data_IF_197337514560
#
_entry.id   IF_197337514560
#
_cell.length_a   1.000
_cell.length_b   1.000
_cell.length_c   1.000
_cell.angle_alpha   90.00
_cell.angle_beta   90.00
_cell.angle_gamma   90.00
#
_symmetry.space_group_name_H-M   'P 1'
#
loop_
_entity.id
_entity.type
_entity.pdbx_description
1 polymer ?
#
# COMPACT_ATOMS: atom_id res chain seq x y z
N UNK A 1 -6.29 41.29 -30.18
CA UNK A 1 -5.78 40.44 -29.79
C UNK A 1 -5.58 39.99 -28.74
N UNK A 2 -6.93 38.44 -28.63
CA UNK A 2 -6.67 38.22 -26.74
C UNK A 2 -5.89 37.03 -26.80
N UNK A 3 -4.97 37.51 -25.79
CA UNK A 3 -4.26 36.40 -25.32
C UNK A 3 -4.84 35.54 -24.55
N UNK A 4 -5.15 33.92 -25.11
CA UNK A 4 -5.88 32.28 -24.60
C UNK A 4 -4.57 32.15 -23.37
N UNK A 5 -4.34 32.17 -21.83
CA UNK A 5 -3.92 31.77 -21.06
C UNK A 5 -4.01 30.04 -21.18
N UNK A 6 -3.50 29.34 -21.45
CA UNK A 6 -3.40 27.86 -21.30
C UNK A 6 -2.63 26.99 -19.58
N UNK A 7 -3.93 27.41 -19.02
CA UNK A 7 -3.52 26.69 -17.58
C UNK A 7 -3.03 25.00 -17.81
N UNK A 8 -1.55 24.70 -17.20
CA UNK A 8 -1.46 23.27 -17.28
C UNK A 8 -2.58 22.54 -16.57
N UNK A 9 -3.20 21.62 -16.76
CA UNK A 9 -4.20 20.27 -15.98
C UNK A 9 -3.05 19.51 -15.21
N UNK A 10 -2.57 20.09 -14.29
CA UNK A 10 -1.85 19.05 -13.54
C UNK A 10 -2.72 17.55 -13.44
N UNK A 11 -2.46 16.79 -14.04
CA UNK A 11 -3.16 15.03 -14.14
C UNK A 11 -2.32 14.83 -12.70
N UNK A 12 -3.09 15.26 -11.77
CA UNK A 12 -2.36 14.05 -9.94
C UNK A 12 -2.73 12.35 -10.88
N UNK A 13 -1.68 11.25 -11.16
CA UNK A 13 -1.70 10.53 -11.28
C UNK A 13 -2.28 9.66 -10.02
N UNK A 14 -2.97 9.48 -9.59
CA UNK A 14 -3.42 8.40 -8.54
C UNK A 14 -2.30 7.12 -8.37
N UNK A 15 -0.84 6.62 -7.91
CA UNK A 15 -0.44 5.27 -8.28
C UNK A 15 -1.12 4.74 -7.13
N UNK A 16 -2.21 3.88 -7.49
CA UNK A 16 -1.98 2.42 -7.19
C UNK A 16 -1.65 1.68 -7.32
N UNK A 17 -0.61 1.38 -6.43
CA UNK A 17 0.29 0.66 -6.11
C UNK A 17 -0.45 -1.29 -6.25
N UNK A 18 -0.09 -1.62 -7.40
CA UNK A 18 -0.62 -2.68 -7.94
C UNK A 18 0.68 -3.70 -7.25
N UNK A 19 0.08 -4.86 -6.42
CA UNK A 19 0.72 -5.62 -6.15
C UNK A 19 1.66 -6.25 -7.04
N UNK A 20 3.27 -6.07 -6.84
CA UNK A 20 3.70 -6.40 -8.40
C UNK A 20 4.26 -7.54 -7.72
N UNK A 21 4.55 -8.65 -8.89
CA UNK A 21 5.41 -9.87 -8.86
C UNK A 21 6.81 -9.72 -8.81
N UNK A 22 7.91 -10.10 -7.68
CA UNK A 22 9.05 -10.15 -7.62
C UNK A 22 9.79 -10.41 -8.90
N UNK A 23 10.80 -10.11 -9.01
CA UNK A 23 11.40 -10.56 -10.01
C UNK A 23 12.55 -11.68 -9.66
N UNK A 24 12.94 -12.96 -10.73
CA UNK A 24 13.76 -13.72 -10.13
C UNK A 24 14.99 -13.48 -10.11
N UNK A 25 15.31 -13.53 -9.16
CA UNK A 25 17.62 -13.63 -9.31
C UNK A 25 17.88 -15.09 -8.79
N UNK A 26 19.31 -15.44 -9.08
CA UNK A 26 19.86 -16.56 -8.79
C UNK A 26 21.40 -15.98 -8.17
N UNK A 27 21.74 -16.08 -7.27
CA UNK A 27 22.99 -15.27 -7.62
C UNK A 27 23.25 -16.26 -5.63
N UNK A 28 25.06 -16.23 -5.52
CA UNK A 28 25.69 -16.80 -4.69
C UNK A 28 26.23 -15.69 -3.46
N UNK A 29 26.08 -16.10 -2.64
CA UNK A 29 26.40 -14.93 -1.27
C UNK A 29 27.32 -15.17 -0.65
N UNK A 30 27.97 -14.32 0.33
CA UNK A 30 29.03 -14.56 0.41
C UNK A 30 29.97 -15.80 1.33
N UNK A 31 28.90 -16.27 1.61
CA UNK A 31 29.57 -17.70 2.32
C UNK A 31 29.58 -18.80 1.20
N UNK A 32 29.57 -18.82 -0.28
CA UNK A 32 29.91 -19.49 -0.96
C UNK A 32 28.26 -20.28 -1.26
N UNK A 33 27.02 -20.22 -0.93
CA UNK A 33 26.01 -20.85 -1.01
C UNK A 33 25.21 -20.22 -1.94
N UNK A 34 24.57 -21.08 -3.28
CA UNK A 34 24.09 -20.51 -4.44
C UNK A 34 22.39 -20.24 -4.07
N UNK A 35 21.68 -18.88 -4.03
CA UNK A 35 19.84 -18.85 -3.66
C UNK A 35 19.73 -18.89 -5.21
N UNK A 36 17.99 -19.25 -4.97
CA UNK A 36 17.64 -18.85 -6.19
C UNK A 36 15.88 -18.11 -5.71
N UNK A 37 15.76 -16.99 -5.86
CA UNK A 37 14.27 -16.47 -5.17
C UNK A 37 13.57 -17.52 -5.43
N UNK A 38 12.98 -17.85 -6.67
CA UNK A 38 11.97 -18.12 -7.03
C UNK A 38 11.47 -19.34 -6.12
N UNK A 39 12.79 -20.24 -6.28
CA UNK A 39 13.53 -21.76 -5.77
C UNK A 39 12.98 -21.42 -3.85
N UNK A 40 13.03 -20.61 -3.43
CA UNK A 40 13.13 -20.56 -1.96
C UNK A 40 11.67 -20.12 -1.34
N UNK A 41 11.24 -19.42 -2.45
CA UNK A 41 9.91 -18.35 -1.82
C UNK A 41 8.90 -20.08 -2.33
N UNK A 42 9.24 -20.96 -2.98
CA UNK A 42 8.08 -21.96 -3.55
C UNK A 42 8.49 -23.01 -2.36
N UNK A 43 9.52 -22.75 -1.77
CA UNK A 43 9.45 -23.85 -0.41
C UNK A 43 8.39 -23.34 0.56
N UNK A 44 7.63 -21.89 0.43
CA UNK A 44 7.05 -21.61 1.36
C UNK A 44 7.79 -21.01 2.61
N UNK A 45 8.82 -20.51 1.97
CA UNK A 45 10.07 -19.26 3.06
C UNK A 45 9.60 -17.97 2.35
N UNK A 46 9.93 -16.94 3.22
CA UNK A 46 9.54 -15.33 3.18
C UNK A 46 10.87 -14.67 2.79
N UNK A 47 11.18 -13.94 2.06
CA UNK A 47 12.45 -13.50 1.99
C UNK A 47 12.18 -12.23 2.32
N UNK A 48 12.63 -11.06 3.09
CA UNK A 48 13.15 -10.17 3.40
C UNK A 48 14.15 -9.59 2.68
N UNK A 49 14.49 -8.71 1.48
CA UNK A 49 15.27 -8.25 1.01
C UNK A 49 15.27 -6.83 2.18
N UNK A 50 17.01 -6.83 2.14
CA UNK A 50 17.51 -5.03 2.87
C UNK A 50 18.63 -4.64 1.79
N UNK A 51 18.10 -3.90 1.21
CA UNK A 51 19.25 -3.52 0.39
C UNK A 51 20.12 -2.23 0.89
N UNK A 52 21.51 -2.01 1.14
CA UNK A 52 22.16 -1.07 2.28
C UNK A 52 23.16 -0.58 0.95
N UNK A 53 23.66 0.39 1.67
CA UNK A 53 24.93 1.67 1.48
C UNK A 53 26.00 0.77 2.75
N UNK A 54 27.35 0.67 2.46
CA UNK A 54 27.90 0.30 3.40
C UNK A 54 28.57 1.57 4.07
N UNK A 55 28.86 2.36 3.39
CA UNK A 55 29.61 3.73 3.75
C UNK A 55 28.98 4.42 5.18
N UNK A 56 28.72 4.37 5.71
CA UNK A 56 28.12 5.14 7.32
C UNK A 56 26.66 5.51 7.53
N UNK A 57 26.20 4.54 6.74
CA UNK A 57 24.71 4.28 6.43
C UNK A 57 23.85 4.35 7.65
N UNK A 58 24.04 4.95 8.74
CA UNK A 58 23.05 4.72 9.60
C UNK A 58 21.35 4.53 9.58
N UNK A 59 20.57 5.15 8.33
CA UNK A 59 19.51 4.34 8.36
C UNK A 59 19.43 3.33 7.99
N UNK A 60 20.84 2.62 7.28
CA UNK A 60 20.42 0.96 6.84
C UNK A 60 20.33 0.04 7.92
N UNK A 61 21.57 0.81 9.22
CA UNK A 61 21.74 -0.03 10.45
C UNK A 61 20.37 0.00 11.54
N UNK A 62 19.83 1.08 11.57
CA UNK A 62 18.68 1.36 12.07
C UNK A 62 17.62 0.72 11.74
N UNK A 63 17.46 0.86 10.39
CA UNK A 63 15.83 -0.33 10.17
C UNK A 63 16.55 -1.80 10.24
N UNK A 64 17.75 -2.10 10.03
CA UNK A 64 17.87 -3.56 10.38
C UNK A 64 17.67 -3.72 12.13
N UNK A 65 18.26 -2.96 13.15
CA UNK A 65 17.89 -3.17 14.08
C UNK A 65 16.31 -3.18 14.24
N UNK A 66 15.48 -2.35 13.74
CA UNK A 66 14.09 -2.44 13.58
C UNK A 66 13.23 -3.47 12.85
N UNK A 67 13.92 -4.10 12.04
CA UNK A 67 13.48 -5.33 11.50
C UNK A 67 13.43 -6.88 11.89
N UNK A 68 15.17 -6.86 12.68
CA UNK A 68 15.45 -8.14 13.27
C UNK A 68 14.17 -8.70 14.32
N UNK A 69 14.00 -8.06 15.30
CA UNK A 69 12.53 -8.41 16.64
C UNK A 69 11.89 -9.09 15.88
N UNK A 70 11.52 -8.15 15.19
CA UNK A 70 9.91 -8.76 14.24
C UNK A 70 10.39 -9.99 13.39
N UNK A 71 11.61 -10.54 12.69
CA UNK A 71 11.88 -11.11 11.83
C UNK A 71 11.70 -12.61 12.96
N UNK A 72 12.95 -12.47 13.92
CA UNK A 72 13.09 -13.31 14.79
C UNK A 72 11.67 -14.08 16.11
N UNK A 73 10.51 -13.23 15.92
CA UNK A 73 9.61 -13.10 16.37
C UNK A 73 8.71 -14.38 15.46
N UNK A 74 8.51 -14.13 14.59
CA UNK A 74 8.28 -15.10 13.16
C UNK A 74 8.85 -16.30 13.23
N UNK A 75 10.45 -16.08 13.41
CA UNK A 75 11.02 -17.49 12.98
C UNK A 75 10.76 -18.30 14.16
N UNK A 76 10.86 -17.76 15.82
CA UNK A 76 10.60 -18.54 16.53
C UNK A 76 9.08 -19.33 16.56
N UNK A 77 8.07 -18.61 16.12
CA UNK A 77 7.24 -19.46 15.98
C UNK A 77 6.97 -20.05 14.46
N UNK A 78 7.55 -19.94 13.31
CA UNK A 78 7.20 -20.41 12.42
C UNK A 78 8.53 -21.01 11.80
N UNK A 79 9.04 -21.75 12.57
CA UNK A 79 10.20 -22.80 11.95
C UNK A 79 11.53 -21.90 11.13
N UNK A 80 11.77 -20.90 11.23
CA UNK A 80 13.05 -20.12 10.36
C UNK A 80 12.61 -19.87 9.28
N UNK A 81 10.83 -19.91 9.05
CA UNK A 81 10.57 -19.67 7.64
C UNK A 81 10.40 -18.00 6.71
N UNK A 82 11.14 -17.21 7.81
CA UNK A 82 11.32 -15.84 7.38
C UNK A 82 13.05 -15.85 6.94
N UNK A 83 13.41 -15.30 5.77
CA UNK A 83 14.89 -15.55 5.49
C UNK A 83 15.26 -13.62 5.11
N UNK A 84 15.98 -13.46 6.32
CA UNK A 84 16.80 -11.91 5.68
C UNK A 84 17.84 -12.06 4.95
N UNK A 85 17.78 -11.52 3.91
CA UNK A 85 18.94 -11.19 2.63
C UNK A 85 19.40 -9.54 2.74
N UNK A 86 20.99 -9.55 2.90
CA UNK A 86 21.37 -8.12 2.90
C UNK A 86 21.82 -7.92 1.77
N UNK A 87 21.56 -6.65 0.85
CA UNK A 87 22.26 -6.80 -0.42
C UNK A 87 23.34 -5.60 -0.67
N UNK A 88 24.00 -5.84 -1.11
CA UNK A 88 25.01 -4.19 -1.33
C UNK A 88 24.46 -3.71 -2.61
N UNK A 89 24.09 -2.21 -2.44
CA UNK A 89 23.57 -1.40 -3.49
C UNK A 89 25.20 -1.24 -4.99
N UNK A 90 26.13 -1.10 -4.18
CA UNK A 90 26.55 -1.12 -5.33
C UNK A 90 27.55 -2.71 -5.49
N UNK A 91 27.58 -3.06 -6.85
CA UNK A 91 28.20 -4.09 -7.10
C UNK A 91 29.74 -4.76 -7.11
N UNK A 92 30.15 -3.08 -6.94
CA UNK A 92 31.61 -3.49 -6.64
C UNK A 92 31.83 -3.43 -5.15
N UNK A 93 30.66 -3.75 -3.81
CA UNK A 93 31.83 -3.98 -2.94
C UNK A 93 32.07 -5.27 -2.30
N UNK A 94 33.17 -5.59 -2.12
CA UNK A 94 33.03 -6.75 -1.36
C UNK A 94 32.35 -7.76 -0.67
N UNK A 95 32.15 -8.71 -0.39
CA UNK A 95 31.75 -9.76 0.45
C UNK A 95 32.66 -9.20 1.57
N UNK A 96 34.00 -9.02 2.03
CA UNK A 96 34.80 -8.71 3.04
C UNK A 96 34.08 -7.66 3.96
N UNK A 97 33.47 -6.60 3.22
CA UNK A 97 32.92 -5.02 3.35
C UNK A 97 31.14 -5.48 4.05
N UNK A 98 30.64 -6.33 3.31
CA UNK A 98 29.66 -6.62 3.61
C UNK A 98 29.41 -7.49 5.53
N UNK A 99 30.61 -8.25 5.39
CA UNK A 99 30.80 -9.38 6.77
C UNK A 99 31.38 -8.27 7.36
N UNK A 100 31.70 -7.33 7.24
CA UNK A 100 32.55 -6.49 8.29
C UNK A 100 31.37 -5.66 8.96
N UNK A 101 30.64 -4.92 8.52
CA UNK A 101 29.46 -3.86 8.06
C UNK A 101 28.41 -4.57 9.01
N UNK A 102 28.19 -6.07 8.95
CA UNK A 102 27.34 -6.85 9.69
C UNK A 102 27.34 -7.43 10.98
N UNK A 103 29.12 -7.57 11.17
CA UNK A 103 29.82 -7.84 12.61
C UNK A 103 29.78 -6.88 13.35
N UNK A 104 30.29 -5.89 12.38
CA UNK A 104 30.31 -4.29 13.45
C UNK A 104 29.15 -4.20 14.05
N UNK A 105 27.79 -3.98 13.27
CA UNK A 105 26.58 -3.26 13.63
C UNK A 105 25.93 -4.45 14.33
N UNK A 106 26.36 -5.91 14.54
CA UNK A 106 25.55 -6.61 15.24
C UNK A 106 24.14 -7.48 14.61
N UNK A 107 24.43 -7.48 13.45
CA UNK A 107 23.02 -7.52 12.45
C UNK A 107 22.91 -9.44 12.38
N UNK A 108 21.97 -9.61 12.24
CA UNK A 108 21.91 -11.18 12.40
C UNK A 108 21.08 -11.50 11.04
N UNK A 109 21.34 -11.32 9.76
CA UNK A 109 20.53 -11.41 8.69
C UNK A 109 21.26 -13.01 8.21
N UNK A 110 20.24 -13.80 7.81
CA UNK A 110 20.59 -15.01 6.92
C UNK A 110 21.39 -15.10 6.14
N UNK A 111 21.65 -14.17 5.17
CA UNK A 111 22.37 -13.94 4.06
C UNK A 111 22.96 -13.08 3.07
N UNK A 112 24.07 -12.78 2.63
CA UNK A 112 24.43 -11.48 2.24
C UNK A 112 25.14 -11.24 1.02
N UNK A 113 24.55 -10.32 -0.23
CA UNK A 113 25.05 -10.45 -1.10
C UNK A 113 25.53 -9.28 -1.93
N UNK A 114 26.51 -9.78 -2.79
CA UNK A 114 27.45 -8.22 -3.27
C UNK A 114 26.69 -7.76 -4.99
N UNK A 115 25.91 -8.37 -5.41
CA UNK A 115 25.13 -8.06 -6.83
C UNK A 115 23.62 -7.50 -6.68
N UNK A 116 23.69 -6.21 -5.92
CA UNK A 116 22.24 -6.07 -5.46
C UNK A 116 21.69 -4.69 -6.47
N UNK A 117 22.68 -4.05 -7.50
CA UNK A 117 22.07 -3.04 -8.18
C UNK A 117 21.13 -3.17 -9.08
N UNK A 118 21.28 -4.37 -9.55
CA UNK A 118 20.01 -4.25 -10.73
C UNK A 118 18.96 -5.05 -9.47
N UNK A 119 18.83 -5.64 -8.87
CA UNK A 119 17.40 -5.44 -7.73
C UNK A 119 16.91 -4.36 -6.68
N UNK A 120 17.71 -3.76 -6.60
CA UNK A 120 17.85 -2.42 -6.20
C UNK A 120 16.65 -1.33 -7.27
N UNK A 121 17.49 -1.21 -8.31
CA UNK A 121 16.74 -0.47 -9.18
C UNK A 121 15.14 -1.79 -9.90
N UNK A 122 14.94 -2.61 -9.82
CA UNK A 122 13.70 -3.12 -10.22
C UNK A 122 12.54 -2.62 -8.99
N UNK A 123 13.49 -2.84 -7.88
CA UNK A 123 12.40 -2.37 -6.41
C UNK A 123 12.18 -0.62 -6.86
N UNK A 124 12.80 0.11 -7.26
CA UNK A 124 12.48 1.69 -7.25
C UNK A 124 13.72 2.49 -6.26
N UNK A 125 14.68 1.38 -6.01
CA UNK A 125 15.72 2.04 -4.75
C UNK A 125 16.53 2.91 -5.58
N UNK A 126 16.42 4.29 -5.28
CA UNK A 126 16.92 5.34 -5.63
C UNK A 126 17.76 6.12 -4.56
N UNK A 127 17.53 5.09 -3.20
CA UNK A 127 18.55 5.58 -2.02
C UNK A 127 18.28 3.99 -0.87
N UNK A 128 19.10 4.47 0.31
CA UNK A 128 19.29 3.09 1.18
C UNK A 128 18.57 3.84 2.56
N UNK A 129 18.70 2.66 3.21
CA UNK A 129 17.57 1.22 2.87
C UNK A 129 16.79 1.00 1.86
N UNK A 130 16.68 0.12 1.36
CA UNK A 130 15.37 -0.25 0.57
C UNK A 130 14.82 -1.72 0.90
N UNK A 131 13.67 -1.49 1.42
CA UNK A 131 13.55 -2.94 2.39
C UNK A 131 12.50 -3.43 1.74
N UNK A 132 12.17 -5.01 1.08
CA UNK A 132 11.00 -5.71 0.25
C UNK A 132 11.09 -6.76 1.21
N UNK A 133 9.36 -7.17 0.93
CA UNK A 133 9.40 -8.40 1.55
C UNK A 133 8.63 -9.41 0.48
N UNK A 134 8.56 -10.21 0.25
CA UNK A 134 8.12 -11.23 -0.94
C UNK A 134 7.87 -12.59 -0.69
N UNK A 135 7.24 -13.13 -0.84
CA UNK A 135 6.60 -14.50 -0.68
C UNK A 135 5.34 -15.39 -1.06
N UNK A 136 5.42 -16.32 -0.75
CA UNK A 136 4.20 -17.89 -1.61
C UNK A 136 4.78 -17.87 -2.68
N UNK A 137 3.90 -19.02 -3.19
CA UNK A 137 4.19 -19.36 -4.78
C UNK A 137 4.10 -18.74 -5.90
N UNK A 138 3.35 -17.27 -5.16
CA UNK A 138 2.60 -16.29 -6.52
C UNK A 138 3.79 -15.14 -6.63
N UNK A 139 4.66 -15.24 -5.62
CA UNK A 139 6.08 -14.62 -6.15
C UNK A 139 5.30 -13.03 -5.76
N UNK A 140 4.88 -12.55 -5.06
CA UNK A 140 4.27 -11.42 -5.08
C UNK A 140 5.44 -10.24 -3.94
N UNK A 141 5.30 -9.21 -4.19
CA UNK A 141 5.51 -8.31 -3.07
C UNK A 141 4.80 -7.58 -2.09
N UNK A 142 4.77 -7.98 -1.19
CA UNK A 142 3.85 -7.55 0.14
C UNK A 142 4.40 -6.57 0.74
N UNK A 143 5.36 -5.90 0.64
CA UNK A 143 6.03 -4.68 0.91
C UNK A 143 7.40 -4.33 0.55
N UNK A 144 7.56 -2.99 -0.24
CA UNK A 144 8.47 -1.85 -0.50
C UNK A 144 8.28 -1.04 -0.07
N UNK A 145 9.40 -0.41 0.42
CA UNK A 145 9.64 1.00 1.30
C UNK A 145 11.18 1.36 0.95
N UNK A 146 11.39 2.15 0.52
CA UNK A 146 12.45 3.25 0.44
C UNK A 146 12.36 3.99 1.83
N UNK A 147 13.46 3.44 2.17
CA UNK A 147 13.79 4.20 3.78
C UNK A 147 13.11 2.66 4.88
N UNK A 148 13.06 3.08 5.98
CA UNK A 148 12.47 2.50 7.08
C UNK A 148 12.88 3.14 8.54
N UNK A 149 11.54 3.50 9.11
CA UNK A 149 11.24 4.04 10.41
C UNK A 149 10.58 3.40 11.47
N UNK A 150 10.62 3.81 12.27
CA UNK A 150 9.51 3.16 13.47
C UNK A 150 7.98 2.67 13.58
N UNK A 151 7.59 3.60 12.42
CA UNK A 151 6.20 3.71 12.18
C UNK A 151 5.54 2.58 11.20
N UNK A 152 6.91 2.08 10.39
CA UNK A 152 6.76 0.91 9.57
C UNK A 152 6.94 -0.41 9.82
N UNK A 153 6.96 -0.60 10.70
CA UNK A 153 7.07 -1.79 11.46
C UNK A 153 6.27 -2.62 11.58
N UNK A 154 4.92 -1.64 12.06
CA UNK A 154 3.68 -2.58 12.01
C UNK A 154 3.61 -3.27 10.45
N UNK A 155 3.55 -2.50 9.34
CA UNK A 155 3.30 -2.91 8.06
C UNK A 155 4.18 -4.06 7.56
N UNK A 156 5.32 -3.52 8.23
CA UNK A 156 6.09 -4.93 7.66
C UNK A 156 5.69 -6.34 8.30
N UNK A 157 5.41 -6.14 9.30
CA UNK A 157 5.17 -7.09 10.65
C UNK A 157 3.71 -8.19 9.60
N UNK A 158 3.04 -7.03 9.32
CA UNK A 158 1.63 -7.39 8.84
C UNK A 158 1.92 -8.04 7.02
N UNK A 159 3.17 -7.87 6.47
CA UNK A 159 3.17 -8.06 5.10
C UNK A 159 4.36 -9.40 5.03
N UNK A 160 5.16 -9.13 6.45
CA UNK A 160 5.21 -11.16 6.54
C UNK A 160 4.59 -11.97 6.85
N UNK A 161 3.52 -11.41 8.23
CA UNK A 161 2.07 -12.32 8.11
C UNK A 161 1.65 -12.92 6.55
N UNK A 162 0.89 -11.80 6.10
CA UNK A 162 0.32 -12.26 4.75
C UNK A 162 1.11 -13.22 3.33
N UNK A 163 2.60 -12.56 3.60
CA UNK A 163 3.56 -13.42 2.73
C UNK A 163 3.58 -14.77 3.29
N UNK A 164 3.66 -15.38 4.57
CA UNK A 164 3.75 -16.63 5.34
C UNK A 164 2.08 -17.39 4.56
N UNK A 165 1.28 -16.49 4.71
CA UNK A 165 0.00 -17.24 4.64
C UNK A 165 -0.97 -17.36 5.72
N UNK A 166 -0.53 -16.52 7.15
CA UNK A 166 -0.96 -17.12 8.20
C UNK A 166 -1.98 -15.85 8.12
N UNK A 167 -2.19 -15.05 7.80
CA UNK A 167 -3.08 -13.94 7.62
C UNK A 167 -3.35 -13.23 5.85
N UNK A 168 -5.02 -13.36 5.94
CA UNK A 168 -4.81 -12.57 4.69
C UNK A 168 -4.74 -11.09 4.70
N UNK A 169 -4.10 -10.50 3.62
CA UNK A 169 -4.71 -9.07 3.96
C UNK A 169 -5.89 -8.63 3.84
N UNK A 170 -6.17 -7.81 5.11
CA UNK A 170 -7.74 -7.72 5.43
C UNK A 170 -8.14 -6.49 3.72
N UNK A 171 -8.55 -7.25 3.19
CA UNK A 171 -9.49 -6.43 2.37
C UNK A 171 -10.30 -5.73 2.68
N UNK A 172 -10.28 -4.94 3.53
CA UNK A 172 -11.08 -3.82 4.11
C UNK A 172 -11.68 -3.53 3.03
N UNK A 173 -13.09 -4.00 2.21
CA UNK A 173 -13.89 -3.51 2.35
C UNK A 173 -14.72 -2.65 3.06
N UNK A 174 -13.82 -1.95 4.21
CA UNK A 174 -15.14 -0.80 4.41
C UNK A 174 -16.58 -0.96 4.12
N UNK A 175 -16.91 -2.26 4.65
CA UNK A 175 -19.04 -2.07 4.40
C UNK A 175 -19.07 -0.57 5.40
N UNK A 176 -18.65 0.18 4.97
CA UNK A 176 -19.13 1.38 5.35
C UNK A 176 -20.56 0.67 5.69
N UNK A 177 -20.78 0.75 7.23
CA UNK A 177 -22.32 -0.05 7.94
C UNK A 177 -23.34 0.87 6.77
N UNK A 178 -24.42 0.42 5.80
CA UNK A 178 -25.22 0.74 5.37
C UNK A 178 -25.91 1.46 5.52
N UNK A 179 -26.35 2.46 5.60
CA UNK A 179 -27.62 3.54 5.71
C UNK A 179 -28.87 2.99 4.52
N UNK A 180 -29.53 2.39 5.61
CA UNK A 180 -31.03 2.06 4.49
C UNK A 180 -31.53 3.21 4.32
N UNK A 181 -31.43 3.83 2.30
CA UNK A 181 -32.17 5.26 2.58
C UNK A 181 -32.29 5.20 0.93
N UNK A 182 -33.94 5.45 1.64
CA UNK A 182 -35.19 6.05 0.33
C UNK A 182 -34.91 7.43 -0.23
N UNK A 183 -34.65 7.66 -1.57
CA UNK A 183 -35.41 8.95 -2.35
C UNK A 183 -36.58 9.09 -2.99
N UNK A 184 -36.93 9.88 -3.08
CA UNK A 184 -38.11 10.24 -4.14
C UNK A 184 -38.51 11.58 -4.01
N UNK A 185 -39.46 11.73 -5.31
CA UNK A 185 -39.35 10.76 -6.43
C UNK A 185 -38.49 10.68 -7.28
N UNK A 186 -38.81 9.66 -8.00
CA UNK A 186 -37.84 8.91 -9.20
C UNK A 186 -38.50 8.21 -9.93
N UNK A 187 -38.35 9.26 -11.15
CA UNK A 187 -37.67 10.34 -11.73
C UNK A 187 -38.42 11.96 -10.53
N UNK A 188 -37.42 12.76 -10.51
CA UNK A 188 -37.16 13.77 -9.85
C UNK A 188 -37.26 14.97 -10.94
N UNK A 189 -37.91 15.97 -10.33
CA UNK A 189 -38.08 17.66 -10.89
C UNK A 189 -37.14 18.51 -10.10
N UNK A 190 -38.01 19.13 -9.17
CA UNK A 190 -37.81 20.75 -8.50
C UNK A 190 -36.88 20.15 -7.24
N UNK A 191 -36.95 19.08 -6.58
CA UNK A 191 -36.55 18.27 -5.27
C UNK A 191 -36.37 17.03 -5.02
N UNK A 192 -35.59 16.07 -4.04
CA UNK A 192 -35.57 15.46 -3.81
C UNK A 192 -35.79 15.03 -2.08
N UNK A 193 -36.53 14.11 -1.90
CA UNK A 193 -36.94 13.48 -0.70
C UNK A 193 -36.59 12.30 -0.03
N UNK A 194 -35.60 13.06 1.21
CA UNK A 194 -34.86 11.61 1.61
C UNK A 194 -35.54 11.31 3.02
N UNK A 195 -35.92 9.69 3.21
CA UNK A 195 -35.54 8.92 4.39
C UNK A 195 -34.51 7.84 4.54
N UNK A 196 -34.78 8.17 6.04
CA UNK A 196 -33.93 6.52 6.59
C UNK A 196 -33.59 6.83 7.90
N UNK A 197 -32.77 6.16 8.55
CA UNK A 197 -32.18 6.22 9.66
C UNK A 197 -30.97 6.84 10.04
N UNK A 198 -30.80 8.09 10.37
CA UNK A 198 -29.47 8.72 10.68
C UNK A 198 -29.00 10.32 11.30
N UNK A 199 -28.31 11.05 11.91
CA UNK A 199 -28.10 11.90 12.45
C UNK A 199 -28.47 13.17 11.94
N UNK A 200 -29.07 14.24 12.31
CA UNK A 200 -29.42 15.47 11.91
C UNK A 200 -28.19 15.96 10.89
N UNK A 201 -26.76 15.92 11.24
CA UNK A 201 -26.12 16.25 10.41
C UNK A 201 -25.06 15.58 9.74
N UNK A 202 -26.01 14.87 9.51
CA UNK A 202 -25.43 13.63 8.08
C UNK A 202 -24.78 14.19 7.06
N UNK A 203 -23.60 13.83 6.36
CA UNK A 203 -23.27 15.09 5.06
C UNK A 203 -24.11 14.22 4.03
N UNK A 204 -24.89 15.01 3.27
CA UNK A 204 -25.11 14.76 1.94
C UNK A 204 -24.45 15.35 0.34
N UNK A 205 -24.06 13.97 -0.11
CA UNK A 205 -23.35 14.72 -1.87
C UNK A 205 -24.16 13.86 -2.89
N UNK A 206 -24.67 14.73 -3.88
CA UNK A 206 -25.02 14.39 -5.14
C UNK A 206 -23.72 14.59 -5.93
N UNK A 207 -23.75 13.56 -6.43
CA UNK A 207 -22.71 13.69 -8.02
C UNK A 207 -22.95 12.82 -8.99
N UNK A 208 -22.95 13.23 -10.34
CA UNK A 208 -23.01 12.81 -11.63
C UNK A 208 -22.32 11.29 -11.48
N UNK A 209 -22.62 10.07 -12.53
CA UNK A 209 -22.11 9.11 -12.73
C UNK A 209 -20.64 9.32 -13.01
N UNK A 210 -20.10 9.98 -13.23
CA UNK A 210 -17.98 9.93 -13.02
C UNK A 210 -17.67 10.77 -11.54
N UNK A 211 -18.50 10.86 -10.49
CA UNK A 211 -18.21 11.18 -9.20
C UNK A 211 -18.01 12.38 -9.31
N UNK A 212 -18.11 13.54 -10.42
CA UNK A 212 -17.85 14.73 -9.85
C UNK A 212 -19.15 15.49 -9.08
N UNK A 213 -18.57 16.03 -7.92
CA UNK A 213 -19.73 16.55 -7.18
C UNK A 213 -20.68 17.83 -7.21
N UNK A 214 -21.83 17.62 -7.43
CA UNK A 214 -22.56 19.07 -7.68
C UNK A 214 -23.59 19.64 -6.69
N UNK A 215 -23.71 18.88 -5.40
CA UNK A 215 -24.19 19.23 -4.10
C UNK A 215 -23.64 18.76 -3.37
N UNK A 216 -23.27 19.64 -2.66
CA UNK A 216 -22.68 18.85 -0.80
C UNK A 216 -23.26 19.82 0.19
N UNK A 217 -24.06 19.19 0.91
CA UNK A 217 -24.98 19.85 1.86
C UNK A 217 -25.03 18.75 3.19
N UNK A 218 -25.08 19.16 4.35
CA UNK A 218 -25.78 18.64 5.92
C UNK A 218 -27.52 18.47 5.72
N UNK A 219 -27.60 17.31 6.14
CA UNK A 219 -29.37 16.85 5.94
C UNK A 219 -29.79 17.81 7.20
N UNK A 220 -30.60 18.93 6.82
CA UNK A 220 -31.04 19.72 7.81
C UNK A 220 -32.60 20.36 7.37
N UNK A 221 -32.89 19.41 6.37
CA UNK A 221 -34.07 19.59 5.73
C UNK A 221 -34.45 18.55 5.43
N UNK A 222 -36.13 18.27 5.27
CA UNK A 222 -36.94 17.35 4.74
C UNK A 222 -36.51 17.08 3.02
N UNK A 223 -36.10 18.10 2.64
CA UNK A 223 -36.13 17.65 1.45
C UNK A 223 -34.99 18.74 0.58
N UNK A 224 -34.17 18.37 -0.38
CA UNK A 224 -33.55 18.76 -1.17
C UNK A 224 -33.59 19.54 -2.62
N UNK A 225 -33.26 20.66 -2.72
CA UNK A 225 -33.38 21.49 -3.78
C UNK A 225 -32.85 20.85 -5.13
N UNK A 226 -33.20 20.70 -6.38
CA UNK A 226 -32.56 20.36 -7.57
C UNK A 226 -32.24 21.14 -9.00
N UNK A 227 -33.15 22.55 -8.31
CA UNK A 227 -32.98 23.58 -9.74
C UNK A 227 -31.90 23.49 -9.77
N UNK A 228 -30.87 23.37 -9.47
CA UNK A 228 -29.57 23.92 -10.10
C UNK A 228 -28.67 22.89 -10.93
N UNK A 229 -29.43 21.96 -10.91
CA UNK A 229 -28.89 20.57 -11.65
C UNK A 229 -29.61 20.62 -13.03
N UNK A 230 -28.49 19.97 -13.91
CA UNK A 230 -29.21 20.08 -15.05
C UNK A 230 -29.52 18.18 -15.29
N UNK A 231 -30.95 18.31 -16.10
CA UNK A 231 -31.55 16.79 -16.18
C UNK A 231 -30.14 15.83 -16.86
N UNK A 232 -30.63 14.83 -15.84
CA UNK A 232 -29.66 13.54 -16.01
C UNK A 232 -29.66 12.77 -14.81
N UNK A 233 -28.80 11.31 -14.79
CA UNK A 233 -28.64 10.98 -14.10
C UNK A 233 -27.51 11.06 -12.74
N UNK A 234 -28.23 10.79 -11.27
CA UNK A 234 -27.17 11.62 -10.47
C UNK A 234 -27.09 10.13 -9.28
N UNK A 235 -26.00 10.14 -8.65
CA UNK A 235 -25.79 9.41 -7.40
C UNK A 235 -26.16 9.83 -6.02
N UNK A 236 -26.80 10.18 -5.17
CA UNK A 236 -27.03 10.58 -3.94
C UNK A 236 -26.21 9.72 -3.17
N UNK A 237 -25.25 10.34 -2.36
CA UNK A 237 -24.64 9.78 -1.19
C UNK A 237 -25.25 10.60 -0.32
N UNK A 238 -25.52 9.34 0.98
CA UNK A 238 -25.31 10.47 2.61
C UNK A 238 -24.35 9.60 3.70
N UNK A 239 -23.67 10.10 4.58
CA UNK A 239 -22.50 10.20 5.23
C UNK A 239 -23.51 10.47 6.63
N UNK A 240 -23.03 9.76 7.61
CA UNK A 240 -23.19 9.71 9.25
C UNK A 240 -22.04 8.87 10.08
N UNK A 241 -21.26 8.75 10.98
CA UNK A 241 -20.62 8.43 11.87
C UNK A 241 -19.92 7.26 11.36
N UNK A 242 -19.12 7.43 9.86
CA UNK A 242 -18.57 5.91 9.25
C UNK A 242 -19.61 5.37 8.58
N UNK A 243 -21.01 6.03 8.35
CA UNK A 243 -21.82 4.83 7.53
C UNK A 243 -22.22 5.46 6.19
N UNK A 244 -22.35 4.77 5.29
CA UNK A 244 -22.64 5.34 4.14
C UNK A 244 -23.97 4.82 3.42
N UNK A 245 -24.89 5.44 2.44
CA UNK A 245 -26.10 4.83 1.94
C UNK A 245 -26.08 6.08 1.05
N UNK A 246 -26.51 4.97 -0.34
CA UNK A 246 -26.37 5.64 -1.75
C UNK A 246 -27.53 4.97 -2.62
N UNK A 247 -27.93 5.91 -3.13
CA UNK A 247 -29.09 5.46 -4.43
C UNK A 247 -29.00 6.65 -5.22
N UNK A 248 -29.64 5.69 -6.53
CA UNK A 248 -29.81 6.65 -8.07
C UNK A 248 -31.25 6.96 -8.11
N UNK A 249 -31.22 8.67 -8.71
CA UNK A 249 -32.17 9.08 -8.98
C UNK A 249 -31.59 9.57 -10.53
N UNK A 250 -33.19 9.72 -11.31
CA UNK A 250 -32.97 10.53 -12.42
C UNK A 250 -33.86 11.79 -12.08
N UNK A 251 -33.00 12.71 -12.63
CA UNK A 251 -33.26 14.40 -12.53
C UNK A 251 -34.27 14.58 -14.07
N UNK A 252 -35.18 15.00 -14.16
CA UNK A 252 -36.02 15.63 -15.61
C UNK A 252 -36.10 16.86 -15.47
#
# INVERSE_FOLDING_TARGET
MKRLLMLPIYFLALHMQAQTIAENWTQTDCAGQSHDLFETLDTGTVVVMEIVMLDGCMPCINAAHLMEPVIEQYNATYANRVHWYTMGYDDSYPCADLTAWKTENAISCTAQFVEGADIASYYGGMGMPTVVVVGRSSHMVYFNQFGFVPADTVEFSDAIAYALGIAEPEVSIHQSATIDVQVFPNPATDALYVTGDWLPDATIIISDLTGSKKIVTRFDTESISLQALPAGTYVFTITDGGKTGRKVFLHQ
#
